data_IF_339832975346
#
_entry.id   IF_339832975346
#
_cell.length_a   1.000
_cell.length_b   1.000
_cell.length_c   1.000
_cell.angle_alpha   90.00
_cell.angle_beta   90.00
_cell.angle_gamma   90.00
#
_symmetry.space_group_name_H-M   'P 1'
#
loop_
_entity.id
_entity.type
_entity.pdbx_description
1 polymer ?
#
# COMPACT_ATOMS: atom_id res chain seq x y z
N UNK A 1 2.76 -25.68 10.16
CA UNK A 1 2.25 -24.41 9.30
C UNK A 1 3.42 -23.34 9.43
N UNK A 2 3.90 -22.54 8.13
CA UNK A 2 4.68 -21.72 7.89
C UNK A 2 4.08 -20.47 8.32
N UNK A 3 5.13 -19.54 9.07
CA UNK A 3 4.82 -18.45 9.72
C UNK A 3 3.65 -16.70 9.42
N UNK A 4 3.82 -17.29 7.79
CA UNK A 4 3.28 -16.18 7.01
C UNK A 4 1.70 -16.85 6.82
N UNK A 5 0.97 -18.22 6.91
CA UNK A 5 0.01 -19.13 6.98
C UNK A 5 -0.64 -18.91 8.16
N UNK A 6 -0.47 -18.27 9.36
CA UNK A 6 -0.86 -18.22 10.48
C UNK A 6 -1.95 -17.12 10.18
N UNK A 7 -3.05 -17.25 10.78
CA UNK A 7 -4.37 -16.61 10.80
C UNK A 7 -4.57 -15.44 9.73
N UNK A 8 -4.71 -13.88 9.68
CA UNK A 8 -4.04 -13.60 8.53
C UNK A 8 -2.92 -13.09 8.27
N UNK A 9 -2.03 -13.43 8.08
CA UNK A 9 -0.62 -13.15 8.05
C UNK A 9 -0.21 -12.86 6.98
N UNK A 10 -0.75 -13.75 5.89
CA UNK A 10 -0.50 -13.85 4.61
C UNK A 10 -1.19 -12.52 3.91
N UNK A 11 -2.02 -11.91 4.16
CA UNK A 11 -2.56 -10.69 3.77
C UNK A 11 -1.22 -9.44 3.26
N UNK A 12 -0.96 -9.16 4.67
CA UNK A 12 0.65 -8.12 4.58
C UNK A 12 2.01 -8.69 3.71
N UNK A 13 1.67 -10.33 4.07
CA UNK A 13 3.07 -10.54 3.14
C UNK A 13 2.75 -10.94 1.64
N UNK A 14 1.85 -11.23 1.16
CA UNK A 14 1.09 -11.42 -0.53
C UNK A 14 0.94 -9.31 -0.81
N UNK A 15 1.01 -8.88 0.12
CA UNK A 15 1.07 -7.11 -0.24
C UNK A 15 2.80 -6.98 -0.89
N UNK A 16 3.36 -7.35 -0.08
CA UNK A 16 4.78 -6.77 -0.06
C UNK A 16 5.27 -7.84 -0.83
N UNK A 17 5.49 -8.75 -1.09
CA UNK A 17 5.70 -9.79 -2.33
C UNK A 17 5.27 -9.53 -3.46
N UNK A 18 4.04 -8.89 -3.65
CA UNK A 18 3.42 -8.76 -4.99
C UNK A 18 3.91 -7.23 -5.68
N UNK A 19 3.70 -6.20 -4.67
CA UNK A 19 4.15 -5.04 -4.96
C UNK A 19 5.66 -5.49 -5.41
N UNK A 20 6.76 -5.59 -4.61
CA UNK A 20 7.57 -5.99 -4.97
C UNK A 20 8.02 -6.68 -6.39
N UNK A 21 7.26 -7.46 -6.43
CA UNK A 21 7.08 -8.28 -8.22
C UNK A 21 6.59 -7.24 -9.02
N UNK A 22 5.85 -6.86 -8.75
CA UNK A 22 5.19 -5.36 -9.55
C UNK A 22 6.81 -4.55 -10.10
N UNK A 23 7.18 -3.99 -9.35
CA UNK A 23 8.50 -3.71 -9.18
C UNK A 23 9.66 -3.67 -10.46
N UNK A 24 9.68 -5.09 -9.95
CA UNK A 24 11.11 -5.65 -10.39
C UNK A 24 10.80 -6.33 -11.82
N UNK A 25 9.84 -6.96 -12.09
CA UNK A 25 9.20 -7.43 -13.41
C UNK A 25 9.35 -6.08 -14.43
N UNK A 26 8.77 -5.01 -13.93
CA UNK A 26 8.36 -3.63 -14.67
C UNK A 26 9.86 -3.07 -14.87
N UNK A 27 10.69 -3.02 -13.80
CA UNK A 27 12.19 -2.66 -14.09
C UNK A 27 13.19 -3.59 -14.76
N UNK A 28 12.61 -5.02 -14.66
CA UNK A 28 13.56 -5.88 -15.35
C UNK A 28 13.22 -5.82 -17.24
N UNK A 29 12.12 -5.53 -17.12
CA UNK A 29 11.24 -5.36 -18.20
C UNK A 29 11.72 -3.92 -19.44
N UNK A 30 11.41 -3.01 -18.76
CA UNK A 30 12.09 -1.82 -19.03
C UNK A 30 13.48 -1.54 -19.43
N UNK A 31 14.13 -2.22 -18.87
CA UNK A 31 15.93 -2.14 -18.78
C UNK A 31 15.93 -2.97 -20.00
N UNK A 32 15.44 -4.01 -20.31
CA UNK A 32 15.63 -5.31 -20.91
C UNK A 32 15.44 -4.74 -22.80
N UNK A 33 14.15 -3.92 -22.41
CA UNK A 33 14.31 -3.24 -23.83
C UNK A 33 14.17 -1.79 -24.16
N UNK A 34 15.33 -1.02 -23.20
CA UNK A 34 16.24 0.02 -23.50
C UNK A 34 15.35 1.12 -23.06
N UNK A 35 13.61 1.15 -22.18
CA UNK A 35 13.06 2.41 -22.11
C UNK A 35 13.18 3.04 -21.28
N UNK A 36 14.18 2.61 -20.21
CA UNK A 36 14.58 3.55 -18.78
C UNK A 36 16.45 2.82 -19.15
N UNK A 37 17.18 3.63 -18.26
CA UNK A 37 18.71 3.58 -18.48
C UNK A 37 18.63 2.59 -16.62
N UNK A 38 19.69 1.42 -16.78
CA UNK A 38 19.81 0.83 -15.64
C UNK A 38 19.83 1.38 -14.87
N UNK A 39 21.08 2.21 -14.54
CA UNK A 39 20.83 3.45 -13.36
C UNK A 39 20.19 4.06 -12.10
N UNK A 40 19.26 3.22 -11.85
CA UNK A 40 18.29 3.38 -10.73
C UNK A 40 17.35 4.44 -11.29
N UNK A 41 16.60 3.79 -12.57
CA UNK A 41 15.43 4.67 -12.65
C UNK A 41 14.02 5.06 -11.56
N UNK A 42 13.18 5.70 -11.70
CA UNK A 42 11.96 6.06 -11.29
C UNK A 42 11.32 4.84 -11.48
N UNK A 43 10.56 4.66 -10.16
CA UNK A 43 9.86 2.99 -10.23
C UNK A 43 8.62 3.27 -10.99
N UNK A 44 8.14 4.46 -11.33
CA UNK A 44 7.14 5.21 -11.76
C UNK A 44 7.37 5.15 -13.60
N UNK A 45 9.00 5.55 -13.47
CA UNK A 45 9.26 5.19 -15.34
C UNK A 45 9.50 4.28 -15.90
N UNK A 46 9.60 3.02 -14.84
CA UNK A 46 9.56 1.77 -15.44
C UNK A 46 8.21 1.07 -15.83
N UNK A 47 6.95 1.96 -15.37
CA UNK A 47 5.88 1.89 -15.39
C UNK A 47 4.78 2.36 -16.84
N UNK A 48 5.99 2.85 -17.70
CA UNK A 48 5.70 4.43 -18.39
C UNK A 48 5.35 3.68 -19.98
N UNK A 49 6.12 2.90 -20.57
CA UNK A 49 6.25 2.48 -21.89
C UNK A 49 5.45 1.01 -21.79
N UNK A 50 4.86 0.69 -23.00
CA UNK A 50 4.23 -0.66 -23.08
C UNK A 50 5.55 -1.79 -23.85
N UNK A 51 5.42 -2.97 -23.68
CA UNK A 51 4.52 -3.74 -22.56
C UNK A 51 4.23 -3.22 -20.85
N UNK A 52 5.24 -2.82 -20.35
CA UNK A 52 5.50 -3.02 -18.88
C UNK A 52 4.60 -2.41 -18.02
N UNK A 53 4.27 -1.20 -18.61
CA UNK A 53 2.77 -0.03 -18.52
C UNK A 53 1.33 -0.69 -17.97
N UNK A 54 1.70 -1.75 -18.57
CA UNK A 54 -0.07 -2.89 -18.57
C UNK A 54 0.24 -3.94 -17.42
N UNK A 55 1.88 -4.36 -17.34
CA UNK A 55 1.91 -5.42 -16.15
C UNK A 55 1.89 -4.54 -15.03
N UNK A 56 2.62 -3.32 -14.85
CA UNK A 56 2.97 -2.39 -14.21
C UNK A 56 1.45 -2.09 -13.23
N UNK A 57 0.60 -1.76 -14.25
CA UNK A 57 -0.95 -1.07 -13.70
C UNK A 57 -1.34 -2.36 -13.20
N UNK A 58 -1.89 -3.35 -13.95
CA UNK A 58 -2.53 -4.86 -13.75
C UNK A 58 -2.17 -5.41 -12.45
N UNK A 59 -1.10 -4.87 -11.98
CA UNK A 59 -0.01 -5.50 -10.20
C UNK A 59 -0.23 -4.55 -9.70
N UNK A 60 0.02 -3.11 -9.55
CA UNK A 60 -0.38 -2.39 -8.36
C UNK A 60 -1.93 -2.20 -8.14
N UNK A 61 -3.13 -2.29 -9.51
CA UNK A 61 -4.18 -2.35 -9.09
C UNK A 61 -4.58 -3.28 -7.93
N UNK A 62 -3.96 -4.92 -8.56
CA UNK A 62 -4.34 -5.82 -7.17
C UNK A 62 -3.21 -5.87 -6.02
N UNK A 63 -2.44 -4.81 -5.96
CA UNK A 63 -1.34 -4.80 -4.95
C UNK A 63 -2.58 -3.50 -4.05
N UNK A 64 -3.25 -2.82 -4.56
CA UNK A 64 -4.25 -1.47 -3.92
C UNK A 64 -5.35 -2.73 -3.61
N UNK A 65 -5.81 -3.56 -4.05
CA UNK A 65 -6.85 -4.54 -2.82
C UNK A 65 -6.46 -5.14 -1.89
N UNK A 66 -4.72 -5.56 -1.76
CA UNK A 66 -4.19 -6.30 -0.96
C UNK A 66 -4.07 -5.70 0.21
N UNK A 67 -3.68 -4.04 -0.15
CA UNK A 67 -3.43 -3.17 0.79
C UNK A 67 -5.14 -2.80 1.59
N UNK A 68 -6.08 -2.43 0.73
CA UNK A 68 -7.12 -1.62 1.22
C UNK A 68 -7.53 -3.51 2.60
N UNK A 69 -7.48 -4.81 2.00
CA UNK A 69 -8.11 -6.11 3.08
C UNK A 69 -6.86 -5.86 4.06
N UNK A 70 -5.29 -5.62 3.79
CA UNK A 70 -4.67 -5.46 4.92
C UNK A 70 -4.91 -4.03 5.72
N UNK A 71 -4.98 -3.38 5.43
CA UNK A 71 -5.81 -2.02 5.92
C UNK A 71 -6.87 -2.40 6.90
N UNK A 72 -7.85 -3.17 6.57
CA UNK A 72 -9.11 -3.33 6.99
C UNK A 72 -9.08 -4.33 7.71
N UNK A 73 -8.40 -5.67 8.24
CA UNK A 73 -7.69 -6.71 9.14
C UNK A 73 -7.29 -5.58 10.36
N UNK A 74 -6.27 -4.93 9.78
CA UNK A 74 -5.53 -3.93 11.13
C UNK A 74 -6.47 -3.14 11.48
N UNK A 75 -7.63 -2.27 10.76
CA UNK A 75 -8.67 -1.39 11.27
C UNK A 75 -9.47 -2.70 12.38
N UNK A 76 -9.52 -3.85 12.10
CA UNK A 76 -11.10 -4.30 12.85
C UNK A 76 -10.44 -5.10 14.10
N UNK A 77 -9.26 -5.31 13.52
CA UNK A 77 -7.80 -5.74 14.80
C UNK A 77 -7.75 -4.47 15.69
N UNK A 78 -7.57 -3.50 15.70
CA UNK A 78 -7.22 -2.39 16.80
C UNK A 78 -8.68 -2.40 17.48
N UNK A 79 -10.13 -2.05 16.57
CA UNK A 79 -11.21 -1.89 17.26
C UNK A 79 -11.93 -2.81 18.18
N UNK A 80 -11.43 -4.44 17.91
CA UNK A 80 -11.52 -5.36 18.87
C UNK A 80 -10.96 -5.67 20.12
N UNK A 81 -9.73 -5.14 20.06
CA UNK A 81 -8.67 -5.05 21.21
C UNK A 81 -8.91 -3.58 22.17
N UNK A 82 -9.53 -2.46 21.65
CA UNK A 82 -9.40 -1.59 22.54
C UNK A 82 -10.76 -0.94 22.04
N UNK A 83 -11.91 -1.47 22.37
CA UNK A 83 -13.86 -0.83 21.90
C UNK A 83 -13.94 0.11 22.90
N UNK A 84 -13.33 0.30 23.72
CA UNK A 84 -13.98 1.51 24.76
C UNK A 84 -13.11 2.59 24.87
N UNK A 85 -11.58 2.21 24.11
CA UNK A 85 -10.88 3.96 24.53
C UNK A 85 -10.92 5.05 23.26
N UNK A 86 -11.60 6.12 23.34
CA UNK A 86 -12.70 7.05 22.33
C UNK A 86 -11.11 7.76 21.46
N UNK A 87 -10.21 7.80 22.34
CA UNK A 87 -9.13 8.17 21.13
C UNK A 87 -8.35 7.43 20.15
N UNK A 88 -7.96 5.86 20.65
CA UNK A 88 -7.67 4.94 19.82
C UNK A 88 -8.63 4.90 18.15
N UNK A 89 -10.31 4.56 19.47
CA UNK A 89 -10.94 4.42 18.07
C UNK A 89 -11.30 5.58 16.75
N UNK A 90 -10.75 6.71 17.19
CA UNK A 90 -10.75 8.17 16.31
C UNK A 90 -9.53 7.99 15.36
N UNK A 91 -8.30 7.48 16.19
CA UNK A 91 -7.13 7.57 15.41
C UNK A 91 -7.59 6.30 14.61
N UNK A 92 -7.89 4.83 14.57
CA UNK A 92 -7.70 4.07 13.60
C UNK A 92 -9.60 4.48 12.85
N UNK A 93 -10.13 5.07 12.80
CA UNK A 93 -11.19 5.50 12.15
C UNK A 93 -10.02 6.46 11.07
N UNK A 94 -9.29 7.49 11.55
CA UNK A 94 -8.55 8.36 10.46
C UNK A 94 -7.49 7.40 10.23
N UNK A 95 -7.12 6.47 10.36
CA UNK A 95 -6.14 5.50 9.75
C UNK A 95 -6.80 4.77 8.66
N UNK A 96 -7.77 3.95 8.95
CA UNK A 96 -8.58 3.45 7.74
C UNK A 96 -9.44 4.46 6.78
N UNK A 97 -8.89 5.69 6.79
CA UNK A 97 -9.66 6.31 5.97
C UNK A 97 -8.36 6.71 5.00
N UNK A 98 -7.15 7.13 5.47
CA UNK A 98 -5.97 7.66 5.05
C UNK A 98 -5.21 6.59 4.58
N UNK A 99 -5.43 4.88 4.72
CA UNK A 99 -4.89 3.88 4.53
C UNK A 99 -5.89 4.17 2.71
N UNK A 100 -7.02 3.86 3.20
CA UNK A 100 -8.00 3.87 1.80
C UNK A 100 -7.58 4.98 0.73
N UNK A 101 -7.38 6.13 1.04
CA UNK A 101 -6.68 7.25 0.36
C UNK A 101 -5.79 6.82 -0.31
N UNK A 102 -4.50 6.24 0.35
CA UNK A 102 -3.60 5.78 0.05
C UNK A 102 -3.75 5.11 -0.95
N UNK A 103 -4.29 3.96 -0.91
CA UNK A 103 -4.68 2.62 -1.86
C UNK A 103 -5.06 3.56 -3.42
N UNK A 104 -6.35 4.53 -2.89
CA UNK A 104 -6.65 4.87 -4.59
C UNK A 104 -5.54 5.37 -5.05
N UNK A 105 -4.65 6.35 -4.67
CA UNK A 105 -3.24 6.99 -5.27
C UNK A 105 -2.74 5.85 -5.64
N UNK A 106 -2.82 4.61 -5.37
CA UNK A 106 -1.57 3.60 -5.24
C UNK A 106 -2.19 2.97 -7.29
N UNK A 107 -3.78 3.23 -7.32
CA UNK A 107 -4.09 2.73 -8.24
C UNK A 107 -3.88 4.05 -9.49
N UNK A 108 -4.54 5.69 -9.01
CA UNK A 108 -3.94 6.22 -10.22
C UNK A 108 -3.17 6.05 -10.47
N UNK A 109 -1.81 5.79 -9.42
CA UNK A 109 -0.14 5.71 -10.62
C UNK A 109 0.00 4.87 -11.17
N UNK A 110 -1.20 3.99 -10.90
CA UNK A 110 -0.96 2.35 -11.80
C UNK A 110 -1.53 2.24 -13.09
N UNK A 111 -2.22 3.40 -13.29
CA UNK A 111 -3.09 3.76 -14.53
C UNK A 111 -3.18 5.07 -15.23
N UNK A 112 -2.24 6.20 -14.47
CA UNK A 112 -1.85 7.24 -15.24
C UNK A 112 -0.31 7.84 -14.96
N UNK A 113 0.16 7.38 -16.72
CA UNK A 113 1.83 7.29 -16.87
C UNK A 113 2.21 8.74 -16.69
N UNK A 114 3.17 9.04 -16.08
CA UNK A 114 3.93 10.32 -15.65
C UNK A 114 3.97 11.35 -17.01
N UNK A 115 4.69 10.18 -18.19
CA UNK A 115 4.93 11.42 -19.32
C UNK A 115 3.36 11.73 -20.02
N UNK A 116 1.79 10.94 -19.78
CA UNK A 116 0.88 11.13 -20.35
C UNK A 116 -0.28 12.15 -19.60
N UNK A 117 -0.30 12.14 -18.43
CA UNK A 117 -0.95 13.13 -17.49
C UNK A 117 -0.24 12.81 -16.43
N UNK A 118 0.68 14.16 -16.50
CA UNK A 118 1.60 14.28 -15.19
C UNK A 118 0.49 14.68 -14.00
N UNK A 119 -0.23 15.91 -14.20
CA UNK A 119 -1.05 16.03 -13.03
C UNK A 119 -1.67 15.08 -12.39
N UNK A 120 -2.14 14.11 -13.21
CA UNK A 120 -2.86 13.23 -12.66
C UNK A 120 -1.54 11.76 -12.04
N UNK A 121 -0.79 11.64 -12.81
CA UNK A 121 0.53 10.79 -12.11
C UNK A 121 0.77 11.47 -10.29
N UNK A 122 1.50 12.72 -10.71
CA UNK A 122 1.46 12.95 -9.44
C UNK A 122 0.36 13.34 -8.25
N UNK A 123 -0.64 13.35 -8.36
CA UNK A 123 -1.94 13.72 -7.71
C UNK A 123 -2.20 12.39 -7.05
N UNK A 124 -1.87 11.03 -7.41
CA UNK A 124 -1.72 9.81 -7.26
C UNK A 124 -0.55 9.63 -6.45
N UNK A 125 0.43 9.79 -6.82
CA UNK A 125 2.04 9.59 -5.92
C UNK A 125 1.67 10.56 -4.35
N UNK A 126 1.22 11.68 -4.27
CA UNK A 126 0.66 12.45 -3.45
C UNK A 126 -0.20 11.56 -2.20
N UNK A 127 -1.03 11.08 -3.04
CA UNK A 127 -2.22 10.33 -2.19
C UNK A 127 -1.67 9.07 -1.54
N UNK A 128 -0.61 8.14 -2.91
CA UNK A 128 0.14 7.15 -2.50
C UNK A 128 0.68 7.50 -1.13
N UNK A 129 1.83 8.24 -1.22
CA UNK A 129 3.29 8.47 -0.26
C UNK A 129 2.75 9.14 0.70
N UNK A 130 2.13 10.27 0.83
CA UNK A 130 1.71 11.59 1.34
C UNK A 130 0.66 10.53 2.55
N UNK A 131 -0.80 10.34 1.83
CA UNK A 131 -1.69 9.64 3.00
C UNK A 131 -1.20 8.25 3.94
N UNK A 132 -0.38 8.04 2.67
CA UNK A 132 0.56 6.32 3.18
C UNK A 132 1.39 7.11 4.60
N UNK A 133 2.20 7.98 4.30
CA UNK A 133 2.88 8.41 5.38
C UNK A 133 2.25 8.40 6.51
N UNK A 134 1.48 9.53 6.48
CA UNK A 134 0.64 10.25 7.63
C UNK A 134 -0.45 8.89 8.19
N UNK A 135 -0.52 8.06 7.25
CA UNK A 135 -1.25 6.43 7.82
C UNK A 135 -0.23 5.26 8.92
N UNK A 136 1.19 5.37 8.19
CA UNK A 136 2.03 4.72 8.71
C UNK A 136 2.42 5.95 10.27
N UNK A 137 2.26 7.08 10.21
CA UNK A 137 2.53 7.58 11.45
C UNK A 137 1.25 7.91 12.63
N UNK A 138 0.15 7.46 12.17
CA UNK A 138 -1.00 7.37 13.24
C UNK A 138 -0.96 5.68 13.59
N UNK A 139 -0.90 4.78 12.59
CA UNK A 139 -0.22 3.33 13.61
C UNK A 139 0.48 3.00 14.45
N UNK A 140 2.14 4.12 13.93
CA UNK A 140 2.93 4.10 15.07
C UNK A 140 2.68 4.75 16.28
N UNK A 141 1.54 5.68 16.43
CA UNK A 141 0.82 6.11 17.85
C UNK A 141 -0.12 5.12 18.32
N UNK A 142 -0.76 4.39 17.28
CA UNK A 142 -1.49 3.43 17.99
C UNK A 142 -0.46 2.31 18.44
N UNK A 143 0.27 1.91 17.54
CA UNK A 143 1.16 0.87 18.35
C UNK A 143 1.93 1.21 19.89
N UNK A 144 2.07 2.77 19.90
CA UNK A 144 2.42 3.26 21.61
C UNK A 144 1.31 3.27 22.35
N UNK A 145 0.03 3.07 22.26
CA UNK A 145 -1.10 3.75 22.92
C UNK A 145 -1.56 2.11 23.19
N UNK A 146 -1.90 1.22 22.61
CA UNK A 146 -1.56 -0.35 22.77
C UNK A 146 -0.77 -0.97 23.58
N UNK A 147 0.77 -0.29 23.93
CA UNK A 147 1.36 -0.65 24.62
C UNK A 147 1.23 -0.90 26.14
N UNK A 148 1.73 -1.71 26.82
CA UNK A 148 2.51 -3.18 26.48
C UNK A 148 1.17 -4.32 26.36
N UNK A 149 0.15 -4.13 26.90
CA UNK A 149 -1.06 -5.38 26.57
C UNK A 149 -1.24 -6.04 25.18
N UNK A 150 -0.75 -5.37 24.20
CA UNK A 150 -1.26 -6.37 22.90
C UNK A 150 0.16 -6.14 22.61
N UNK A 151 1.21 -4.61 21.44
CA UNK A 151 2.36 -4.18 21.18
C UNK A 151 3.61 -4.45 22.56
N UNK A 152 4.87 -5.30 21.76
CA UNK A 152 5.89 -4.93 22.75
C UNK A 152 6.34 -3.73 22.14
N UNK A 153 7.34 -3.15 23.22
CA UNK A 153 7.89 -1.96 22.63
C UNK A 153 9.02 -1.91 21.63
N UNK A 154 9.04 -3.58 21.07
CA UNK A 154 10.41 -3.25 20.08
C UNK A 154 9.35 -3.19 18.41
N UNK A 155 8.30 -3.80 18.72
CA UNK A 155 7.26 -2.94 17.42
C UNK A 155 7.35 -1.79 17.28
N UNK A 156 7.20 -0.94 18.36
CA UNK A 156 6.80 0.53 18.36
C UNK A 156 7.84 1.45 17.89
N UNK A 157 9.16 0.75 18.02
CA UNK A 157 10.59 1.29 17.63
C UNK A 157 10.88 1.18 16.53
N UNK A 158 10.69 0.06 15.39
CA UNK A 158 10.54 -0.37 14.59
C UNK A 158 9.46 0.70 13.71
N UNK A 159 8.30 0.18 13.75
CA UNK A 159 7.63 1.56 13.24
C UNK A 159 7.98 3.00 13.33
N UNK A 160 8.23 3.33 14.35
CA UNK A 160 8.46 5.07 14.33
C UNK A 160 10.21 4.95 13.46
N UNK A 161 10.91 3.93 13.64
CA UNK A 161 12.23 4.28 12.91
C UNK A 161 11.89 4.12 11.11
N UNK A 162 10.61 3.60 10.59
CA UNK A 162 10.37 3.62 9.26
C UNK A 162 9.61 4.60 8.83
N UNK A 163 8.82 5.36 9.92
CA UNK A 163 8.10 6.18 10.00
C UNK A 163 9.26 7.29 9.72
N UNK A 164 10.11 7.48 10.74
CA UNK A 164 11.14 8.72 10.39
C UNK A 164 11.89 8.54 9.24
N UNK A 165 12.27 7.25 8.69
CA UNK A 165 13.25 6.60 7.26
C UNK A 165 12.04 7.38 6.28
N UNK A 166 10.90 7.20 6.20
CA UNK A 166 9.43 7.11 5.00
C UNK A 166 9.78 9.09 4.72
N UNK A 167 9.69 9.26 6.19
CA UNK A 167 9.41 11.06 6.15
C UNK A 167 10.83 11.79 5.77
N UNK A 168 11.85 11.47 6.18
CA UNK A 168 13.19 12.03 5.94
C UNK A 168 13.35 12.09 4.02
N UNK A 169 13.27 10.45 3.95
CA UNK A 169 12.95 10.29 2.15
C UNK A 169 11.55 11.38 1.57
N UNK A 170 10.38 11.44 1.76
CA UNK A 170 9.92 11.92 1.31
C UNK A 170 10.33 13.65 1.32
N UNK A 171 10.40 14.28 2.37
CA UNK A 171 11.23 15.63 2.25
C UNK A 171 12.38 15.90 1.71
N UNK A 172 13.18 14.83 1.13
CA UNK A 172 14.48 14.93 0.16
C UNK A 172 13.39 14.87 -1.50
N UNK A 173 12.78 13.82 -1.78
CA UNK A 173 11.40 13.83 -2.82
C UNK A 173 11.06 15.11 -3.23
N UNK A 174 10.27 15.47 -2.29
CA UNK A 174 9.54 16.75 -2.12
C UNK A 174 10.85 18.17 -2.85
N UNK A 175 11.85 18.33 -2.17
CA UNK A 175 12.68 19.38 -1.87
C UNK A 175 13.39 19.21 -3.31
N UNK A 176 14.32 18.29 -3.54
CA UNK A 176 14.58 17.64 -4.78
C UNK A 176 13.62 18.09 -6.57
N UNK A 177 12.98 17.35 -5.85
CA UNK A 177 11.72 17.70 -7.48
C UNK A 177 10.88 18.93 -7.03
N UNK A 178 11.01 19.92 -6.34
CA UNK A 178 11.20 21.03 -6.07
C UNK A 178 11.80 21.91 -6.92
N UNK A 179 13.01 21.74 -6.64
CA UNK A 179 14.09 22.45 -7.67
C UNK A 179 14.22 21.76 -8.80
N UNK A 180 14.05 20.63 -9.19
CA UNK A 180 14.28 19.97 -10.41
C UNK A 180 13.33 20.58 -11.25
N UNK A 181 12.38 20.66 -10.97
CA UNK A 181 10.96 21.18 -11.94
C UNK A 181 10.79 22.86 -12.26
N UNK A 182 11.25 23.39 -11.22
CA UNK A 182 11.28 24.66 -11.34
C UNK A 182 12.64 25.49 -11.67
N UNK A 183 14.11 24.80 -11.45
CA UNK A 183 14.92 24.97 -12.21
C UNK A 183 15.12 25.05 -13.83
N UNK A 184 15.88 25.97 -14.23
CA UNK A 184 16.20 25.72 -15.50
C UNK A 184 17.18 24.71 -16.42
N UNK A 185 16.30 23.65 -15.73
CA UNK A 185 17.29 22.17 -16.24
C UNK A 185 17.29 21.61 -17.28
N UNK A 186 16.30 22.21 -18.64
CA UNK A 186 15.95 21.77 -19.59
C UNK A 186 14.57 21.31 -20.02
N UNK A 187 14.19 22.00 -21.54
CA UNK A 187 12.47 21.22 -21.58
C UNK A 187 12.54 19.64 -21.47
N UNK A 188 11.13 19.87 -21.19
CA UNK A 188 10.36 18.12 -21.37
C UNK A 188 11.08 17.27 -20.12
N UNK A 189 11.87 18.12 -19.09
CA UNK A 189 11.78 16.54 -18.19
C UNK A 189 10.75 15.68 -17.72
N UNK A 190 9.40 16.04 -18.00
CA UNK A 190 8.70 14.73 -17.30
C UNK A 190 8.81 13.85 -18.42
N UNK A 191 8.69 14.21 -19.69
CA UNK A 191 9.05 13.33 -20.58
C UNK A 191 10.65 12.24 -20.86
N UNK A 192 11.20 13.15 -20.07
CA UNK A 192 12.56 12.37 -19.83
C UNK A 192 12.86 11.36 -19.20
N UNK A 193 13.03 10.20 -20.20
CA UNK A 193 13.33 8.82 -19.09
C UNK A 193 14.99 8.40 -19.46
N UNK A 194 15.20 8.94 -20.35
CA UNK A 194 16.70 8.68 -20.55
C UNK A 194 18.00 9.99 -19.98
N UNK A 195 18.77 9.91 -19.02
CA UNK A 195 19.62 10.30 -18.19
C UNK A 195 21.32 9.95 -18.18
N UNK A 196 22.03 11.14 -18.70
CA UNK A 196 23.26 11.06 -18.95
C UNK A 196 23.59 11.81 -17.54
N UNK A 197 25.04 11.20 -16.79
CA UNK A 197 25.68 11.94 -16.10
C UNK A 197 26.11 13.64 -16.50
N UNK A 198 26.16 14.16 -17.31
CA UNK A 198 26.46 15.13 -17.52
C UNK A 198 25.38 16.20 -17.94
N UNK A 199 23.74 15.41 -17.75
CA UNK A 199 22.85 16.06 -18.32
C UNK A 199 22.97 17.31 -17.01
N UNK A 200 22.66 18.29 -17.32
CA UNK A 200 21.43 19.63 -15.85
C UNK A 200 20.82 18.65 -15.49
N UNK A 201 21.22 18.68 -13.85
CA UNK A 201 19.75 18.13 -13.07
C UNK A 201 20.08 16.63 -12.96
N UNK A 202 20.89 16.15 -13.20
CA UNK A 202 21.26 14.54 -12.81
C UNK A 202 21.12 14.29 -11.69
N UNK A 203 22.01 15.06 -11.16
CA UNK A 203 22.56 14.75 -9.59
C UNK A 203 20.74 14.86 -8.81
N UNK A 204 20.36 15.61 -9.05
CA UNK A 204 18.64 15.75 -8.10
C UNK A 204 17.84 14.96 -8.48
N UNK A 205 18.12 14.81 -9.98
CA UNK A 205 16.88 13.22 -10.62
C UNK A 205 17.27 11.88 -10.37
N UNK A 206 19.10 11.60 -9.45
CA UNK A 206 19.29 10.59 -8.99
C UNK A 206 18.80 10.93 -7.56
N UNK A 207 19.03 11.71 -6.73
CA UNK A 207 18.24 12.01 -5.53
C UNK A 207 16.74 11.79 -5.36
N UNK A 208 16.34 11.97 -5.91
CA UNK A 208 14.67 11.84 -6.02
C UNK A 208 14.42 10.26 -6.50
N UNK A 209 14.98 9.66 -7.89
CA UNK A 209 14.74 8.31 -7.89
C UNK A 209 15.07 7.32 -6.90
N UNK A 210 16.14 7.95 -5.88
CA UNK A 210 17.00 7.10 -5.01
C UNK A 210 16.02 7.43 -3.73
N UNK A 211 15.04 8.59 -3.34
CA UNK A 211 13.90 8.94 -2.88
C UNK A 211 12.78 8.03 -2.92
N UNK A 212 12.44 7.89 -4.27
CA UNK A 212 11.19 6.99 -4.48
C UNK A 212 10.98 5.39 -3.92
N UNK A 213 12.14 5.06 -4.35
CA UNK A 213 12.33 3.87 -4.08
C UNK A 213 12.57 3.36 -2.22
N UNK A 214 13.59 4.43 -1.59
CA UNK A 214 13.81 4.54 -0.04
C UNK A 214 12.37 4.85 0.44
N UNK A 215 11.01 5.28 0.07
CA UNK A 215 10.19 5.55 0.19
C UNK A 215 9.55 4.52 0.65
N UNK A 216 9.54 4.10 -0.80
CA UNK A 216 8.55 2.35 -1.06
C UNK A 216 9.25 1.22 0.04
N UNK A 217 10.51 1.17 -0.03
CA UNK A 217 11.56 0.17 0.70
C UNK A 217 11.09 0.50 2.45
N UNK A 218 10.56 1.69 2.42
CA UNK A 218 10.20 1.88 4.43
C UNK A 218 8.46 1.62 4.41
N UNK A 219 7.32 1.68 3.34
CA UNK A 219 6.52 1.11 3.04
C UNK A 219 6.38 -0.08 3.42
N UNK A 220 7.04 -1.07 2.72
CA UNK A 220 7.44 -2.98 2.75
C UNK A 220 7.84 -2.94 4.07
N UNK A 221 8.93 -2.34 4.76
CA UNK A 221 9.36 -2.60 6.11
C UNK A 221 7.91 -2.31 7.10
N UNK A 222 7.39 -1.42 6.62
CA UNK A 222 5.86 -0.64 7.71
C UNK A 222 5.08 -2.21 7.48
N UNK A 223 4.84 -2.54 6.64
CA UNK A 223 3.59 -3.71 5.98
C UNK A 223 3.92 -5.07 6.93
N UNK A 224 5.37 -5.42 6.66
CA UNK A 224 6.24 -6.70 7.37
C UNK A 224 5.88 -6.45 8.36
N UNK A 225 5.79 -5.15 9.29
CA UNK A 225 5.83 -5.58 10.42
C UNK A 225 4.11 -6.07 11.44
N UNK A 226 3.24 -6.52 10.44
CA UNK A 226 1.80 -6.44 10.69
C UNK A 226 1.98 -8.22 10.28
N UNK A 227 2.85 -8.49 10.06
CA UNK A 227 3.08 -10.12 10.17
C UNK A 227 2.55 -10.51 11.29
N UNK A 228 2.83 -10.23 12.32
CA UNK A 228 3.11 -11.14 13.65
C UNK A 228 1.79 -10.45 14.53
N UNK A 229 1.45 -9.25 13.82
CA UNK A 229 0.08 -8.81 14.63
C UNK A 229 -1.02 -9.75 14.25
N UNK A 230 -1.01 -10.32 12.79
CA UNK A 230 -2.07 -11.03 12.28
C UNK A 230 -2.20 -12.33 12.11
N UNK A 231 -1.11 -13.00 12.74
CA UNK A 231 -1.19 -14.36 12.88
C UNK A 231 -1.98 -14.84 13.62
N UNK A 232 -2.72 -13.88 15.02
CA UNK A 232 -3.84 -14.42 15.88
C UNK A 232 -5.20 -13.86 15.81
N UNK A 233 -4.99 -13.24 14.31
CA UNK A 233 -6.17 -13.19 13.67
C UNK A 233 -7.14 -13.86 12.61
N UNK A 234 -8.97 -14.61 13.40
CA UNK A 234 -9.03 -15.27 12.18
C UNK A 234 -10.57 -14.16 11.75
N UNK A 235 -10.80 -14.30 10.40
CA UNK A 235 -11.75 -13.28 10.16
C UNK A 235 -13.41 -14.41 9.95
N UNK A 236 -14.45 -14.75 10.14
CA UNK A 236 -15.36 -15.37 9.74
C UNK A 236 -16.05 -14.38 9.27
N UNK A 237 -16.27 -14.88 7.57
CA UNK A 237 -17.63 -13.82 6.98
C UNK A 237 -19.11 -15.33 6.90
N UNK A 238 -20.04 -14.35 7.35
CA UNK A 238 -21.23 -15.21 7.66
C UNK A 238 -22.51 -14.51 6.54
N UNK A 239 -22.54 -15.49 5.90
CA UNK A 239 -24.18 -14.91 5.17
C UNK A 239 -25.37 -15.16 5.34
N UNK A 240 -26.08 -14.05 6.49
CA UNK A 240 -27.86 -14.11 6.85
C UNK A 240 -28.31 -14.04 5.91
N UNK A 241 -29.04 -14.84 5.45
CA UNK A 241 -30.45 -14.95 4.53
C UNK A 241 -31.75 -14.42 5.41
N UNK A 242 -32.29 -13.21 5.23
CA UNK A 242 -33.13 -13.13 5.64
C UNK A 242 -34.64 -12.93 5.01
N UNK A 243 -34.65 -13.98 4.18
CA UNK A 243 -35.50 -14.54 3.05
C UNK A 243 -35.21 -15.72 2.17
N UNK A 244 -35.95 -16.11 1.49
CA UNK A 244 -35.77 -16.77 0.13
C UNK A 244 -35.61 -16.62 -0.65
N UNK A 245 -36.53 -15.07 -1.03
CA UNK A 245 -37.45 -14.41 -1.73
C UNK A 245 -37.15 -12.66 -1.54
N UNK A 246 -36.36 -12.04 -2.71
CA UNK A 246 -36.68 -10.35 -2.01
C UNK A 246 -37.57 -9.69 -1.63
N UNK A 247 -38.78 -10.45 -1.60
CA UNK A 247 -40.43 -9.94 -0.75
C UNK A 247 -40.27 -10.14 0.49
N UNK A 248 -40.02 -11.46 1.01
CA UNK A 248 -40.09 -12.00 2.26
C UNK A 248 -39.93 -11.42 3.82
N UNK A 249 -41.00 -10.83 4.10
CA UNK A 249 -41.36 -9.99 5.33
C UNK A 249 -41.55 -10.98 6.56
N UNK A 250 -41.58 -12.49 6.36
CA UNK A 250 -41.28 -13.30 7.67
C UNK A 250 -39.74 -13.96 7.92
N UNK A 251 -39.12 -14.09 9.16
CA UNK A 251 -37.90 -15.28 9.36
C UNK A 251 -38.10 -16.16 8.87
N UNK A 252 -37.68 -16.70 7.70
CA UNK A 252 -37.63 -18.29 7.39
C UNK A 252 -36.74 -18.86 8.33
N UNK A 253 -36.64 -20.06 8.72
CA UNK A 253 -35.49 -21.26 9.14
C UNK A 253 -34.71 -21.46 8.18
N UNK A 254 -33.18 -20.11 8.44
CA UNK A 254 -32.26 -19.86 8.14
C UNK A 254 -31.75 -21.41 7.29
N UNK A 255 -31.23 -21.99 6.21
CA UNK A 255 -30.71 -23.02 5.81
C UNK A 255 -29.21 -22.37 5.88
N UNK A 256 -29.00 -22.45 6.88
CA UNK A 256 -26.95 -22.52 6.75
C UNK A 256 -26.34 -23.24 6.14
N UNK A 257 -25.20 -23.49 5.94
CA UNK A 257 -24.08 -24.12 5.44
C UNK A 257 -23.68 -25.62 5.56
N UNK A 258 -24.53 -25.60 7.37
CA UNK A 258 -24.30 -26.49 7.98
C UNK A 258 -25.47 -27.00 7.90
N UNK A 259 -26.42 -27.25 7.27
CA UNK A 259 -27.89 -27.43 7.27
C UNK A 259 -27.91 -28.99 6.61
N UNK A 260 -28.19 -30.11 7.33
CA UNK A 260 -28.14 -31.37 6.10
C UNK A 260 -28.77 -31.08 5.29
N UNK A 261 -28.62 -31.64 3.66
CA UNK A 261 -29.71 -31.44 2.79
C UNK A 261 -30.71 -32.32 2.56
N UNK A 262 -30.76 -33.55 3.51
CA UNK A 262 -31.51 -34.44 3.42
C UNK A 262 -32.09 -34.50 4.99
N UNK A 263 -33.33 -34.91 5.00
CA UNK A 263 -34.29 -35.84 6.09
C UNK A 263 -33.54 -37.44 6.41
N UNK A 264 -33.13 -37.60 7.12
CA UNK A 264 -32.98 -39.13 7.32
C UNK A 264 -34.53 -39.51 7.92
N UNK A 265 -34.80 -40.09 6.49
CA UNK A 265 -36.40 -40.54 7.02
C UNK A 265 -36.44 -41.48 8.31
N UNK A 266 -37.42 -41.80 8.97
CA UNK A 266 -38.16 -42.50 9.94
C UNK A 266 -39.20 -42.58 9.87
#
# INVERSE_FOLDING_TARGET
MWWFQQGLSFLPSALVIWTSAAFIFSYITAVTLHHVDPALPYISDTGTVAPEKCLFGAMLNIAAVLCIATIYVRYKQVHALSPEENIIIKLNKAGLVLGILSCLGLSLVANFQKTTLFFAHVSGAVLTFGMGSLYMFVQTILSYQMQPKIHGKQVFWIRLLLVVWCGVSAFSMLTCSSILYSGDFGTDLVQKLHWNPEDKGYVLHMVTTAAEWSMSFSFFGFFLTYIRDFQKISLRVETNLHGLTLYDTAPCPVIDERTQLLSRDL
#
